data_IF_416648488065
#
_entry.id   IF_416648488065
#
_cell.length_a   1.000
_cell.length_b   1.000
_cell.length_c   1.000
_cell.angle_alpha   90.00
_cell.angle_beta   90.00
_cell.angle_gamma   90.00
#
_symmetry.space_group_name_H-M   'P 1'
#
loop_
_entity.id
_entity.type
_entity.pdbx_description
1 polymer ?
#
# COMPACT_ATOMS: atom_id res chain seq x y z
N UNK A 1 10.84 -15.77 1.20
CA UNK A 1 9.32 -15.85 1.77
C UNK A 1 9.44 -15.00 2.48
N UNK A 2 8.53 -13.84 2.88
CA UNK A 2 8.38 -13.11 3.93
C UNK A 2 7.72 -13.83 5.88
N UNK A 3 8.45 -13.12 6.54
CA UNK A 3 8.32 -13.79 8.01
C UNK A 3 6.45 -13.88 8.32
N UNK A 4 5.96 -13.00 7.43
CA UNK A 4 4.34 -12.67 7.89
C UNK A 4 3.84 -13.80 7.18
N UNK A 5 4.42 -14.38 5.87
CA UNK A 5 3.79 -15.67 5.19
C UNK A 5 4.20 -16.84 6.24
N UNK A 6 4.50 -16.61 6.40
CA UNK A 6 5.17 -17.89 7.13
C UNK A 6 4.11 -18.17 8.63
N UNK A 7 3.34 -17.18 9.11
CA UNK A 7 2.83 -16.90 10.01
C UNK A 7 1.29 -17.26 9.56
N UNK A 8 1.05 -16.66 8.44
CA UNK A 8 -0.29 -17.05 7.87
C UNK A 8 -0.58 -18.74 7.67
N UNK A 9 0.42 -19.21 6.87
CA UNK A 9 0.90 -20.92 7.05
C UNK A 9 0.48 -21.43 8.30
N UNK A 10 0.72 -21.04 9.79
CA UNK A 10 0.47 -21.78 11.00
C UNK A 10 -1.17 -21.62 11.17
N UNK A 11 -2.29 -20.84 10.70
CA UNK A 11 -3.82 -20.75 10.93
C UNK A 11 -4.09 -21.07 9.77
N UNK A 12 -3.44 -21.08 8.14
CA UNK A 12 -4.36 -21.71 7.68
C UNK A 12 -3.18 -22.40 6.70
N UNK A 13 -3.29 -23.48 6.82
CA UNK A 13 -2.52 -24.55 6.49
C UNK A 13 -2.32 -24.59 4.75
N UNK A 14 -3.95 -24.90 4.34
CA UNK A 14 -4.35 -24.88 3.20
C UNK A 14 -3.70 -23.72 2.36
N UNK A 15 -3.33 -22.64 2.73
CA UNK A 15 -2.33 -21.67 1.74
C UNK A 15 -1.14 -21.27 1.03
N UNK A 16 -0.70 -23.15 1.58
CA UNK A 16 1.03 -23.58 0.87
C UNK A 16 0.81 -23.90 -0.33
N UNK A 17 -0.87 -24.10 -0.57
CA UNK A 17 -0.90 -24.59 -1.83
C UNK A 17 -1.16 -23.57 -2.75
N UNK A 18 -1.25 -21.98 -2.93
CA UNK A 18 -1.42 -20.91 -3.49
C UNK A 18 -0.29 -20.83 -4.49
N UNK A 19 0.32 -21.24 -5.71
CA UNK A 19 1.11 -20.88 -6.65
C UNK A 19 1.45 -19.61 -6.17
N UNK A 20 3.03 -19.78 -6.10
CA UNK A 20 3.59 -18.14 -6.21
C UNK A 20 3.42 -18.01 -7.84
N UNK A 21 3.45 -16.91 -7.87
CA UNK A 21 3.67 -16.20 -9.39
C UNK A 21 4.68 -15.67 -10.16
N UNK A 22 5.48 -15.43 -9.05
CA UNK A 22 6.78 -15.08 -9.06
C UNK A 22 6.97 -13.40 -9.47
N UNK A 23 5.98 -12.86 -9.30
CA UNK A 23 5.89 -11.20 -9.25
C UNK A 23 6.96 -10.58 -8.71
N UNK A 24 8.01 -9.58 -9.74
CA UNK A 24 8.70 -9.16 -9.78
C UNK A 24 8.82 -7.29 -9.86
N UNK A 25 9.24 -6.74 -8.99
CA UNK A 25 8.70 -4.89 -9.54
C UNK A 25 9.49 -4.73 -11.65
N UNK A 26 9.52 -5.48 -12.12
CA UNK A 26 9.77 -5.51 -13.67
C UNK A 26 8.84 -5.82 -14.51
N UNK A 27 7.61 -6.29 -13.50
CA UNK A 27 6.27 -6.87 -14.24
C UNK A 27 6.54 -8.17 -14.66
N UNK A 28 7.58 -9.06 -14.47
CA UNK A 28 7.76 -10.44 -14.44
C UNK A 28 7.21 -11.28 -13.71
N UNK A 29 5.83 -12.13 -14.60
CA UNK A 29 5.05 -13.04 -13.79
C UNK A 29 5.59 -14.59 -13.97
N UNK A 30 5.49 -15.03 -13.71
CA UNK A 30 4.77 -16.97 -14.32
C UNK A 30 3.56 -16.87 -14.81
N UNK A 31 3.64 -16.41 -16.16
CA UNK A 31 2.27 -16.16 -16.46
C UNK A 31 1.84 -17.96 -17.17
N UNK A 32 2.68 -18.48 -17.59
CA UNK A 32 2.25 -19.73 -18.12
C UNK A 32 2.04 -20.69 -17.01
N UNK A 33 2.23 -20.77 -15.63
CA UNK A 33 1.63 -21.75 -14.67
C UNK A 33 0.55 -20.44 -14.32
N UNK A 34 0.62 -19.32 -14.26
CA UNK A 34 -0.61 -18.82 -13.78
C UNK A 34 -1.67 -19.19 -14.47
N UNK A 35 -1.85 -19.15 -16.18
CA UNK A 35 -2.75 -19.28 -17.02
C UNK A 35 -3.31 -20.85 -17.11
N UNK A 36 -2.45 -21.93 -16.62
CA UNK A 36 -2.31 -23.07 -16.04
C UNK A 36 -3.60 -23.58 -15.16
N UNK A 37 -3.84 -22.78 -14.13
CA UNK A 37 -4.62 -22.28 -12.76
C UNK A 37 -6.48 -21.48 -13.11
N UNK A 38 -6.63 -21.53 -15.08
CA UNK A 38 -7.70 -20.75 -15.50
C UNK A 38 -8.21 -19.55 -14.21
N UNK A 39 -7.28 -18.84 -14.27
CA UNK A 39 -7.95 -17.46 -13.15
C UNK A 39 -9.43 -16.95 -13.64
N UNK A 40 -10.21 -16.58 -13.38
CA UNK A 40 -11.28 -15.62 -13.08
C UNK A 40 -10.74 -14.09 -13.16
N UNK A 41 -9.93 -13.78 -12.47
CA UNK A 41 -9.54 -12.55 -12.12
C UNK A 41 -8.14 -12.40 -11.58
N UNK A 42 -7.24 -11.38 -12.38
CA UNK A 42 -6.34 -10.32 -11.81
C UNK A 42 -6.33 -9.75 -10.95
N UNK A 43 -5.70 -9.58 -9.55
CA UNK A 43 -6.13 -8.56 -9.02
C UNK A 43 -4.31 -7.91 -8.43
N UNK A 44 -4.25 -6.78 -9.02
CA UNK A 44 -3.17 -5.61 -8.79
C UNK A 44 -2.56 -4.75 -8.29
N UNK A 45 -1.84 -4.42 -7.78
CA UNK A 45 -1.64 -2.78 -7.04
C UNK A 45 -1.52 -2.10 -8.31
N UNK A 46 -2.10 -0.78 -8.17
CA UNK A 46 -2.26 -0.10 -9.20
C UNK A 46 -0.62 0.81 -9.48
N UNK A 47 0.56 0.55 -8.52
CA UNK A 47 1.96 0.99 -9.45
C UNK A 47 2.36 -0.08 -9.93
N UNK A 48 1.78 -1.21 -9.96
CA UNK A 48 2.58 -2.24 -10.81
C UNK A 48 2.07 -2.08 -12.64
N UNK A 49 1.12 -1.21 -12.57
CA UNK A 49 0.59 -1.16 -13.88
C UNK A 49 1.49 -0.62 -15.23
N UNK A 50 2.35 -0.15 -14.76
CA UNK A 50 3.06 0.24 -16.06
C UNK A 50 4.07 -0.86 -16.25
N UNK A 51 4.50 -1.66 -15.47
CA UNK A 51 5.54 -2.94 -15.47
C UNK A 51 4.66 -4.05 -15.72
N UNK A 52 3.24 -4.01 -15.88
CA UNK A 52 2.45 -4.86 -15.86
C UNK A 52 2.26 -5.01 -17.65
N UNK A 53 1.90 -3.14 -18.43
CA UNK A 53 1.68 -2.78 -19.16
C UNK A 53 3.14 -3.00 -20.36
N UNK A 54 4.19 -2.79 -19.66
CA UNK A 54 5.89 -2.94 -20.91
C UNK A 54 5.93 -4.42 -20.77
N UNK A 55 5.46 -5.21 -19.54
CA UNK A 55 6.07 -6.98 -20.19
C UNK A 55 4.74 -7.42 -20.91
N UNK A 56 3.94 -6.91 -21.20
CA UNK A 56 2.48 -7.19 -21.84
C UNK A 56 1.81 -8.25 -21.30
N UNK A 57 1.78 -8.88 -20.13
CA UNK A 57 1.25 -9.51 -19.33
C UNK A 57 -0.40 -8.89 -19.43
N UNK A 58 -0.80 -8.32 -19.55
CA UNK A 58 -2.45 -7.30 -19.71
C UNK A 58 -2.92 -8.00 -20.65
N UNK A 59 -2.16 -7.72 -22.05
CA UNK A 59 -2.68 -7.87 -23.31
C UNK A 59 -2.73 -9.60 -23.31
N UNK A 60 -1.67 -10.61 -22.68
CA UNK A 60 -2.00 -11.94 -23.03
C UNK A 60 -3.57 -12.09 -22.04
N UNK A 61 -3.33 -11.90 -20.71
CA UNK A 61 -4.45 -11.95 -20.26
C UNK A 61 -5.99 -11.34 -20.41
N UNK A 62 -5.74 -10.46 -21.55
CA UNK A 62 -7.71 -9.62 -22.13
C UNK A 62 -7.43 -10.57 -23.03
N UNK A 63 -6.67 -11.32 -24.05
CA UNK A 63 -6.89 -12.32 -24.78
C UNK A 63 -7.16 -13.48 -24.44
N UNK A 64 -7.03 -13.83 -23.16
CA UNK A 64 -7.43 -14.95 -22.55
C UNK A 64 -9.11 -14.72 -21.97
N UNK A 65 -9.82 -13.52 -22.02
CA UNK A 65 -10.75 -12.83 -21.08
C UNK A 65 -10.62 -13.11 -19.73
N UNK A 66 -9.96 -13.24 -19.31
CA UNK A 66 -9.01 -13.06 -18.07
C UNK A 66 -8.93 -10.90 -17.53
N UNK A 67 -10.11 -10.54 -16.43
CA UNK A 67 -9.92 -9.13 -16.13
C UNK A 67 -8.73 -8.61 -15.25
N UNK A 68 -8.18 -7.47 -15.55
CA UNK A 68 -7.41 -7.28 -14.93
C UNK A 68 -7.67 -5.98 -14.06
N UNK A 69 -7.82 -6.24 -12.39
CA UNK A 69 -8.66 -4.93 -11.55
C UNK A 69 -7.49 -4.49 -10.92
N UNK A 70 -7.09 -3.51 -10.81
CA UNK A 70 -6.38 -2.21 -10.37
C UNK A 70 -6.67 -1.81 -8.98
N UNK A 71 -6.14 -2.18 -7.41
CA UNK A 71 -6.49 -1.60 -6.50
C UNK A 71 -5.22 -0.50 -5.69
N UNK A 72 -5.27 0.58 -5.43
CA UNK A 72 -4.88 1.61 -4.76
C UNK A 72 -4.66 1.94 -3.00
N UNK A 73 -3.60 1.59 -2.73
CA UNK A 73 -3.64 1.55 -1.32
C UNK A 73 -1.84 2.70 -0.96
N UNK A 74 -1.72 2.31 -2.15
CA UNK A 74 0.30 3.05 -1.46
C UNK A 74 0.07 4.07 -2.70
N UNK A 75 -0.24 4.52 -3.68
CA UNK A 75 -0.27 5.89 -4.36
C UNK A 75 -0.92 7.07 -3.59
N UNK A 76 -2.17 7.13 -3.48
CA UNK A 76 -3.10 7.68 -2.82
C UNK A 76 -3.97 7.43 -2.06
N UNK A 77 -3.53 6.33 -0.59
CA UNK A 77 -4.15 5.81 0.26
C UNK A 77 -5.22 6.23 0.91
N UNK A 78 -5.25 7.60 1.34
CA UNK A 78 -6.17 8.64 1.63
C UNK A 78 -7.53 9.15 0.92
N UNK A 79 -7.22 8.41 -0.61
CA UNK A 79 -7.68 9.36 -1.35
C UNK A 79 -8.52 7.19 -1.79
N UNK A 80 -7.89 6.13 -2.23
CA UNK A 80 -8.22 5.51 -3.05
C UNK A 80 -7.91 3.96 -2.15
N UNK A 81 -7.89 3.84 -1.20
CA UNK A 81 -8.28 2.80 -0.28
C UNK A 81 -9.39 2.38 -0.33
N UNK A 82 -10.45 3.17 0.44
CA UNK A 82 -11.56 3.22 0.47
C UNK A 82 -12.60 2.35 -0.70
N UNK A 83 -12.37 3.35 -1.77
CA UNK A 83 -13.01 3.03 -3.10
C UNK A 83 -12.05 1.68 -3.78
N UNK A 84 -10.82 1.63 -3.25
CA UNK A 84 -10.52 0.30 -3.52
C UNK A 84 -11.14 -1.07 -2.98
N UNK A 85 -11.43 -0.78 -1.80
CA UNK A 85 -11.76 -2.03 -0.92
C UNK A 85 -13.76 -2.44 -1.14
N UNK A 86 -13.93 -1.35 -1.32
CA UNK A 86 -15.65 -1.25 -2.27
C UNK A 86 -15.68 -1.91 -3.60
N UNK A 87 -14.84 -1.72 -4.13
CA UNK A 87 -14.63 -2.04 -5.72
C UNK A 87 -14.25 -4.03 -5.17
N UNK A 88 -13.11 -4.12 -4.69
CA UNK A 88 -13.19 -5.72 -4.02
C UNK A 88 -14.22 -6.15 -3.70
N UNK A 89 -15.02 -5.61 -3.03
CA UNK A 89 -16.41 -6.41 -2.47
C UNK A 89 -17.45 -6.99 -3.32
N UNK A 90 -17.74 -5.92 -4.29
CA UNK A 90 -18.45 -5.96 -5.38
C UNK A 90 -18.17 -7.67 -6.72
N UNK A 91 -16.60 -7.17 -6.74
CA UNK A 91 -16.44 -8.10 -7.40
C UNK A 91 -15.84 -9.23 -6.96
N UNK A 92 -15.70 -9.73 -5.78
CA UNK A 92 -15.97 -10.69 -4.81
C UNK A 92 -16.72 -11.32 -4.14
N UNK A 93 -17.73 -10.58 -4.38
CA UNK A 93 -19.63 -10.66 -3.89
C UNK A 93 -19.19 -10.84 -2.18
N UNK A 94 -19.17 -9.64 -1.90
CA UNK A 94 -18.35 -9.26 -0.34
C UNK A 94 -18.93 -7.90 0.37
N UNK A 95 -19.85 -7.40 -0.22
CA UNK A 95 -20.07 -5.95 0.56
C UNK A 95 -20.68 -5.63 1.49
N UNK A 96 -20.83 -6.72 1.76
CA UNK A 96 -21.04 -6.42 3.46
C UNK A 96 -19.80 -6.31 4.49
N UNK A 97 -18.85 -6.89 3.66
CA UNK A 97 -17.94 -7.06 4.77
C UNK A 97 -16.57 -5.98 4.29
N UNK A 98 -17.00 -5.58 2.94
CA UNK A 98 -16.48 -4.55 2.15
C UNK A 98 -16.60 -2.95 3.05
N UNK A 99 -18.42 -3.29 3.32
CA UNK A 99 -18.91 -2.14 3.87
C UNK A 99 -18.51 -1.80 5.28
N UNK A 100 -18.45 -2.73 5.69
CA UNK A 100 -18.47 -2.98 7.38
C UNK A 100 -16.68 -2.20 7.25
N UNK A 101 -15.41 -2.29 6.25
CA UNK A 101 -14.37 -2.28 7.08
C UNK A 101 -14.01 -0.74 6.28
N UNK A 102 -15.09 -0.31 5.00
CA UNK A 102 -14.61 0.96 4.40
C UNK A 102 -15.70 2.62 5.53
N UNK A 103 -16.81 1.92 5.96
CA UNK A 103 -17.47 2.63 7.05
C UNK A 103 -16.28 2.71 8.47
N UNK A 104 -15.83 2.30 8.75
CA UNK A 104 -14.52 2.22 9.72
C UNK A 104 -13.53 3.31 9.16
N UNK A 105 -13.10 2.70 8.51
CA UNK A 105 -12.09 3.27 7.54
C UNK A 105 -13.04 4.68 7.47
N UNK A 106 -13.63 5.19 6.85
CA UNK A 106 -13.91 6.69 6.57
C UNK A 106 -14.04 7.32 8.19
N UNK A 107 -14.92 6.44 8.88
CA UNK A 107 -15.17 7.22 10.37
C UNK A 107 -14.13 7.60 10.86
N UNK A 108 -13.23 6.58 11.03
CA UNK A 108 -11.62 6.89 11.67
C UNK A 108 -10.71 7.85 10.78
N UNK A 109 -10.90 8.16 9.68
CA UNK A 109 -10.33 9.22 8.66
C UNK A 109 -10.70 10.72 8.74
N UNK A 110 -12.51 10.77 8.86
CA UNK A 110 -13.01 12.14 9.21
C UNK A 110 -12.80 12.25 10.73
N UNK A 111 -12.59 11.67 11.83
CA UNK A 111 -12.17 11.59 13.27
C UNK A 111 -10.48 12.62 13.09
N UNK A 112 -9.89 11.74 12.44
CA UNK A 112 -8.72 12.16 12.57
C UNK A 112 -8.67 14.00 12.08
N UNK A 113 -8.93 13.69 10.62
CA UNK A 113 -9.26 15.49 10.04
C UNK A 113 -10.06 16.08 10.86
N UNK A 114 -11.31 15.79 11.73
CA UNK A 114 -11.56 16.73 12.20
C UNK A 114 -10.92 17.32 13.56
N UNK A 115 -10.39 16.66 14.56
CA UNK A 115 -9.52 17.13 15.29
C UNK A 115 -7.66 17.84 15.12
N UNK A 116 -7.51 17.05 13.99
CA UNK A 116 -6.44 17.76 13.27
C UNK A 116 -6.12 19.44 12.43
N UNK A 117 -7.60 19.52 11.99
CA UNK A 117 -8.14 20.95 11.41
C UNK A 117 -8.11 22.07 11.85
N UNK A 118 -7.98 22.59 13.75
CA UNK A 118 -7.69 23.24 14.17
C UNK A 118 -6.51 23.57 14.82
N UNK A 119 -5.63 22.46 14.42
CA UNK A 119 -4.15 22.97 14.94
C UNK A 119 -3.41 23.38 14.38
N UNK A 120 -2.98 24.60 15.19
CA UNK A 120 -2.11 25.50 14.47
C UNK A 120 -0.96 26.39 15.38
N UNK A 121 0.44 26.73 14.76
CA UNK A 121 0.73 26.04 13.98
C UNK A 121 0.54 24.48 13.52
N UNK A 122 0.88 24.04 12.43
CA UNK A 122 1.41 22.92 11.65
C UNK A 122 2.50 22.31 11.89
N UNK A 123 2.87 21.74 13.00
CA UNK A 123 4.32 21.10 13.17
C UNK A 123 4.86 20.44 12.23
N UNK A 124 6.10 20.89 11.88
CA UNK A 124 7.09 20.42 10.89
C UNK A 124 7.33 18.90 11.40
N UNK A 125 7.00 18.26 10.20
CA UNK A 125 7.13 16.27 10.97
C UNK A 125 8.40 16.08 9.88
N UNK A 126 9.17 14.61 9.91
CA UNK A 126 10.11 14.34 9.48
C UNK A 126 9.62 12.77 9.61
N UNK A 127 9.67 12.24 9.34
CA UNK A 127 8.87 10.68 8.89
C UNK A 127 10.20 9.85 8.69
N UNK A 128 10.99 9.14 8.90
CA UNK A 128 11.92 8.45 8.45
C UNK A 128 11.14 6.49 8.75
N UNK A 129 10.84 6.39 7.38
CA UNK A 129 10.59 4.42 7.16
C UNK A 129 12.13 3.63 7.07
N UNK A 130 12.02 2.92 7.86
CA UNK A 130 12.58 1.49 7.92
C UNK A 130 13.48 2.11 8.80
N UNK A 131 13.38 3.25 10.12
CA UNK A 131 14.15 3.81 10.66
C UNK A 131 15.29 2.80 11.39
N UNK A 132 16.37 2.51 11.53
CA UNK A 132 17.55 2.04 11.84
C UNK A 132 17.75 0.59 11.41
N UNK A 133 16.96 0.57 9.68
CA UNK A 133 17.22 -0.82 9.37
C UNK A 133 18.69 -1.12 8.32
N UNK A 134 19.05 0.39 8.43
CA UNK A 134 20.83 -0.01 7.97
C UNK A 134 21.11 1.41 8.52
N UNK A 135 22.75 0.93 7.87
CA UNK A 135 23.44 2.30 8.71
C UNK A 135 23.24 4.00 7.87
N UNK A 136 22.80 3.90 6.83
CA UNK A 136 22.02 4.55 6.01
C UNK A 136 20.79 5.03 6.45
N UNK A 137 20.76 6.38 7.71
CA UNK A 137 20.06 7.13 7.59
C UNK A 137 18.94 7.65 6.79
N UNK A 138 17.70 7.70 7.20
CA UNK A 138 17.23 8.88 6.84
C UNK A 138 16.24 8.75 5.21
N UNK A 139 15.88 7.46 5.28
CA UNK A 139 14.76 6.98 3.90
C UNK A 139 13.16 7.44 4.20
N UNK A 140 12.92 8.38 3.43
CA UNK A 140 11.44 9.51 3.64
C UNK A 140 10.78 9.32 2.76
N UNK A 141 9.61 9.58 2.95
CA UNK A 141 8.53 9.31 1.33
C UNK A 141 8.10 11.22 1.67
N UNK A 142 8.55 11.54 0.06
CA UNK A 142 8.33 13.42 0.52
C UNK A 142 6.59 13.15 -0.34
N UNK A 143 6.11 12.46 -0.68
CA UNK A 143 4.56 12.61 -1.60
C UNK A 143 4.19 11.25 -1.58
N UNK A 144 4.25 9.91 -1.38
CA UNK A 144 3.66 8.94 -2.04
C UNK A 144 3.48 7.93 -0.49
N UNK A 145 2.58 7.16 -0.18
CA UNK A 145 2.06 6.11 0.63
C UNK A 145 2.21 6.76 2.51
N UNK A 146 3.43 7.07 2.58
CA UNK A 146 3.26 7.86 4.09
C UNK A 146 3.25 8.95 3.71
N UNK A 147 2.99 10.10 3.22
CA UNK A 147 2.66 11.47 2.84
C UNK A 147 1.39 11.77 2.70
N UNK A 148 0.41 10.86 1.87
CA UNK A 148 -0.32 11.62 1.73
C UNK A 148 -1.70 12.03 2.92
N UNK A 149 -1.52 10.96 4.50
CA UNK A 149 -2.41 11.27 5.37
C UNK A 149 -1.65 12.31 6.33
N UNK A 150 -0.43 13.18 6.08
CA UNK A 150 0.12 14.19 6.86
C UNK A 150 -0.49 15.31 6.26
N UNK A 151 -0.38 15.09 4.74
CA UNK A 151 -0.53 16.43 4.02
C UNK A 151 -1.74 17.10 4.13
N UNK A 152 -2.90 15.69 4.38
CA UNK A 152 -4.64 16.23 4.53
C UNK A 152 -4.76 16.09 5.83
N UNK A 153 -3.80 16.19 6.71
CA UNK A 153 -4.07 16.69 8.30
C UNK A 153 -3.56 18.08 8.22
N UNK A 154 -3.15 18.56 7.23
CA UNK A 154 -2.84 19.95 7.32
C UNK A 154 -1.31 20.09 8.14
N UNK A 155 -0.57 19.02 7.71
CA UNK A 155 0.89 19.31 8.15
C UNK A 155 1.50 19.13 6.68
N UNK A 156 2.68 19.83 6.79
CA UNK A 156 3.82 19.92 5.82
C UNK A 156 4.49 18.95 6.34
N UNK A 157 4.89 17.92 5.28
CA UNK A 157 6.51 17.38 5.62
C UNK A 157 7.73 18.29 5.05
N UNK A 158 8.43 18.61 5.78
CA UNK A 158 9.58 18.90 5.64
C UNK A 158 10.78 18.05 5.55
N UNK A 159 11.06 18.01 4.21
CA UNK A 159 12.15 17.68 3.61
C UNK A 159 13.41 18.41 3.32
N UNK A 160 13.84 18.67 4.83
CA UNK A 160 15.27 18.70 5.21
C UNK A 160 16.38 17.80 5.62
N UNK A 161 17.25 17.39 5.19
CA UNK A 161 18.87 16.85 5.15
C UNK A 161 18.76 16.83 6.20
N UNK A 162 18.53 15.61 6.76
CA UNK A 162 18.58 15.14 8.75
C UNK A 162 19.67 14.21 8.73
N UNK A 163 21.11 14.27 8.30
CA UNK A 163 22.05 13.28 8.61
C UNK A 163 22.43 14.12 10.20
N UNK A 164 21.85 13.36 10.91
CA UNK A 164 23.07 12.53 12.43
C UNK A 164 21.66 12.73 13.72
N UNK A 165 21.34 11.40 14.36
CA UNK A 165 21.37 11.03 15.52
C UNK A 165 21.41 9.89 15.91
N UNK A 166 22.08 9.18 16.50
CA UNK A 166 22.53 7.68 17.33
C UNK A 166 20.88 7.09 17.24
N UNK A 167 21.05 5.76 17.05
CA UNK A 167 20.08 4.78 17.30
C UNK A 167 19.94 4.38 18.18
N UNK A 168 18.38 4.67 18.50
CA UNK A 168 17.78 3.75 19.81
C UNK A 168 16.09 4.66 19.49
N UNK A 169 15.07 3.87 19.46
CA UNK A 169 13.75 4.56 19.28
C UNK A 169 13.41 5.29 18.81
N UNK A 170 11.96 4.91 18.07
CA UNK A 170 10.94 5.57 17.30
C UNK A 170 10.85 7.45 18.03
N UNK A 171 11.25 8.17 17.88
CA UNK A 171 11.59 9.71 18.34
C UNK A 171 11.10 10.41 17.63
N UNK A 172 9.63 11.21 17.96
CA UNK A 172 9.57 12.36 17.40
C UNK A 172 10.34 13.37 17.73
N UNK A 173 11.12 13.86 16.50
CA UNK A 173 11.95 15.59 16.49
C UNK A 173 10.91 16.27 16.43
N UNK A 174 11.00 17.19 16.91
CA UNK A 174 10.41 18.64 16.51
C UNK A 174 11.36 19.48 15.64
N UNK A 175 11.16 19.64 14.48
CA UNK A 175 12.43 20.26 13.55
C UNK A 175 12.13 21.93 14.24
N UNK A 176 13.42 22.16 14.59
CA UNK A 176 13.98 23.42 15.33
C UNK A 176 14.28 24.10 13.77
N UNK A 177 13.97 24.86 13.68
CA UNK A 177 13.92 25.50 12.36
C UNK A 177 15.26 25.96 12.40
#
# INVERSE_FOLDING_TARGET
>A
MLPTWQMLKTTWPQSATILDMGFSDKGNVDLESVIARQPDLMIAQLRARPALMESGVIDKLSALHVPVLFVDYEIAPAKDTAPSIDLLGKVLNRESQAKAFTDYYRQQLQTIRQKTAAITPKANVFVEALAGNSDACCFTTATAAGAGWWRRSGRTISVRSCCRAPLGSFRWRKSSV
#
